data_IF_926149968003
#
_entry.id   IF_926149968003
#
_cell.length_a   1.000
_cell.length_b   1.000
_cell.length_c   1.000
_cell.angle_alpha   90.00
_cell.angle_beta   90.00
_cell.angle_gamma   90.00
#
_symmetry.space_group_name_H-M   'P 1'
#
loop_
_entity.id
_entity.type
_entity.pdbx_description
1 polymer ?
#
# COMPACT_ATOMS: atom_id res chain seq x y z
N UNK A 1 -29.68 32.67 -10.03
CA UNK A 1 -28.09 32.14 -9.45
C UNK A 1 -27.90 30.45 -10.22
N UNK A 2 -27.26 30.40 -10.64
CA UNK A 2 -27.11 28.92 -11.84
C UNK A 2 -25.65 28.10 -10.82
N UNK A 3 -26.04 26.84 -10.54
CA UNK A 3 -25.07 26.77 -9.51
C UNK A 3 -24.01 25.46 -10.92
N UNK A 4 -23.07 25.55 -10.98
CA UNK A 4 -22.08 24.59 -11.61
C UNK A 4 -22.16 22.41 -11.29
N UNK A 5 -23.30 22.65 -12.33
CA UNK A 5 -23.57 21.00 -12.49
C UNK A 5 -22.17 19.36 -12.25
N UNK A 6 -22.06 19.08 -11.37
CA UNK A 6 -21.25 18.73 -10.82
C UNK A 6 -20.81 17.42 -11.78
N UNK A 7 -22.10 17.13 -13.04
CA UNK A 7 -22.47 16.35 -13.89
C UNK A 7 -21.31 16.96 -15.18
N UNK A 8 -20.80 18.39 -15.20
CA UNK A 8 -20.23 18.66 -16.21
C UNK A 8 -18.87 19.01 -15.95
N UNK A 9 -18.48 18.66 -14.57
CA UNK A 9 -16.83 19.23 -14.44
C UNK A 9 -15.97 17.85 -14.38
N UNK A 10 -14.54 18.46 -14.84
CA UNK A 10 -13.54 17.61 -15.40
C UNK A 10 -12.50 17.38 -13.42
N UNK A 11 -12.09 16.10 -13.00
CA UNK A 11 -11.67 15.95 -11.45
C UNK A 11 -10.11 16.70 -11.57
N UNK A 12 -9.85 16.64 -10.16
CA UNK A 12 -8.47 17.46 -9.86
C UNK A 12 -9.08 18.70 -9.18
N UNK A 13 -7.74 19.56 -9.83
CA UNK A 13 -7.84 20.91 -9.41
C UNK A 13 -9.40 21.55 -9.46
N UNK A 14 -9.96 21.61 -10.97
CA UNK A 14 -10.97 21.96 -11.29
C UNK A 14 -12.57 21.73 -10.81
N UNK A 15 -12.18 20.54 -10.86
CA UNK A 15 -13.61 20.28 -9.61
C UNK A 15 -13.71 20.65 -8.55
N UNK A 16 -12.51 20.48 -7.58
CA UNK A 16 -12.45 20.95 -6.43
C UNK A 16 -12.93 22.93 -6.28
N UNK A 17 -11.94 23.49 -7.43
CA UNK A 17 -12.73 25.02 -7.57
C UNK A 17 -13.52 25.44 -7.91
N UNK A 18 -14.22 24.64 -8.82
CA UNK A 18 -15.77 24.98 -9.28
C UNK A 18 -16.88 24.17 -8.18
N UNK A 19 -16.80 23.47 -7.53
CA UNK A 19 -17.36 22.70 -5.81
C UNK A 19 -17.33 23.91 -4.62
N UNK A 20 -15.88 24.81 -4.71
CA UNK A 20 -16.17 25.70 -3.88
C UNK A 20 -16.75 27.11 -4.23
N UNK A 21 -16.49 27.27 -5.48
CA UNK A 21 -17.31 28.30 -5.75
C UNK A 21 -19.16 28.11 -5.57
N UNK A 22 -19.35 26.65 -5.67
CA UNK A 22 -20.60 26.40 -5.68
C UNK A 22 -21.69 26.28 -4.17
N UNK A 23 -20.05 26.47 -3.09
CA UNK A 23 -20.42 26.42 -1.96
C UNK A 23 -20.29 27.82 -1.59
N UNK A 24 -19.49 28.39 -1.92
CA UNK A 24 -19.67 30.14 -1.81
C UNK A 24 -21.26 30.65 -2.20
N UNK A 25 -21.67 30.45 -3.55
CA UNK A 25 -22.64 30.69 -4.06
C UNK A 25 -24.11 30.48 -2.66
N UNK A 26 -23.80 29.33 -2.27
CA UNK A 26 -25.08 28.43 -1.52
C UNK A 26 -25.15 29.36 -0.39
N UNK A 27 -23.92 29.38 0.62
CA UNK A 27 -23.41 29.79 1.58
C UNK A 27 -24.35 31.76 1.53
N UNK A 28 -23.76 32.79 0.53
CA UNK A 28 -24.85 33.63 0.24
C UNK A 28 -25.75 33.43 0.35
N UNK A 29 -26.82 32.80 -0.72
CA UNK A 29 -28.24 32.61 -0.56
C UNK A 29 -28.61 32.38 1.05
N UNK A 30 -28.51 31.64 1.73
CA UNK A 30 -28.29 30.94 2.81
C UNK A 30 -28.38 32.13 3.84
N UNK A 31 -27.25 32.94 3.73
CA UNK A 31 -27.32 34.02 4.40
C UNK A 31 -28.53 35.50 4.45
N UNK A 32 -28.05 35.59 2.80
CA UNK A 32 -29.61 36.51 2.26
C UNK A 32 -31.05 36.20 2.85
N UNK A 33 -31.40 34.38 2.60
CA UNK A 33 -32.81 33.97 2.71
C UNK A 33 -32.95 34.30 4.60
N UNK A 34 -31.78 33.98 5.50
CA UNK A 34 -31.98 33.83 6.70
C UNK A 34 -31.85 35.64 7.48
N UNK A 35 -31.74 36.81 6.80
CA UNK A 35 -31.79 37.94 7.05
C UNK A 35 -32.99 38.39 6.48
N UNK A 36 -33.51 37.85 5.58
CA UNK A 36 -35.34 37.98 5.42
C UNK A 36 -36.15 37.41 6.22
N UNK A 37 -35.77 36.26 6.58
CA UNK A 37 -36.79 35.30 7.29
C UNK A 37 -36.44 36.55 8.81
N UNK A 38 -35.61 36.49 9.18
CA UNK A 38 -35.38 37.82 10.19
C UNK A 38 -36.44 38.83 10.33
N UNK A 39 -36.08 39.64 9.24
CA UNK A 39 -36.62 40.78 8.75
C UNK A 39 -38.03 40.75 8.72
N UNK A 40 -39.19 39.45 8.30
CA UNK A 40 -40.45 39.55 8.17
C UNK A 40 -40.81 38.73 9.38
N UNK A 41 -39.92 38.18 10.80
CA UNK A 41 -40.59 37.99 11.49
C UNK A 41 -40.00 39.50 12.55
N UNK A 42 -39.71 40.45 12.62
CA UNK A 42 -39.45 41.65 12.80
C UNK A 42 -38.45 41.16 14.27
N UNK A 43 -37.76 40.55 13.78
CA UNK A 43 -36.54 39.97 14.57
C UNK A 43 -35.30 41.64 14.42
N UNK A 44 -34.70 41.68 13.49
CA UNK A 44 -34.47 42.68 13.16
C UNK A 44 -34.44 43.85 12.00
N UNK A 45 -33.94 44.53 12.14
CA UNK A 45 -34.50 46.30 11.28
C UNK A 45 -34.05 46.36 10.04
N UNK A 46 -34.39 46.73 9.23
CA UNK A 46 -33.78 47.13 7.86
C UNK A 46 -31.93 47.99 8.04
N UNK A 47 -31.84 48.86 8.93
CA UNK A 47 -30.43 49.44 9.20
C UNK A 47 -29.42 48.26 9.68
N UNK A 48 -29.96 47.48 10.44
CA UNK A 48 -29.46 46.11 10.74
C UNK A 48 -28.88 45.11 9.64
N UNK A 49 -29.77 44.89 9.25
CA UNK A 49 -29.60 44.08 8.04
C UNK A 49 -28.78 44.62 6.74
N UNK A 50 -28.72 45.84 6.51
CA UNK A 50 -28.00 46.30 5.56
C UNK A 50 -26.32 46.60 6.38
N UNK A 51 -26.45 46.92 7.99
CA UNK A 51 -25.34 46.71 8.63
C UNK A 51 -24.63 44.94 7.95
N UNK A 52 -25.54 43.88 8.57
CA UNK A 52 -25.14 42.48 8.29
C UNK A 52 -24.14 42.76 6.74
N UNK A 53 -25.29 43.20 5.34
CA UNK A 53 -24.99 43.17 3.98
C UNK A 53 -23.33 43.29 3.89
N UNK A 54 -23.07 45.11 4.64
CA UNK A 54 -21.83 45.34 3.98
C UNK A 54 -20.60 44.72 5.13
N UNK A 55 -20.72 44.48 6.28
CA UNK A 55 -19.65 43.44 6.91
C UNK A 55 -19.63 42.47 6.17
N UNK A 56 -20.29 41.55 5.94
CA UNK A 56 -20.02 40.44 4.69
C UNK A 56 -19.56 40.90 3.45
N UNK A 57 -20.04 42.12 2.65
CA UNK A 57 -19.17 42.24 1.66
C UNK A 57 -17.65 42.90 2.00
N UNK A 58 -17.76 43.65 3.18
CA UNK A 58 -15.98 44.41 3.33
C UNK A 58 -15.26 42.81 3.42
N UNK A 59 -15.95 41.75 4.69
CA UNK A 59 -14.85 40.33 4.77
C UNK A 59 -14.60 40.04 3.75
N UNK A 60 -15.37 39.78 2.64
CA UNK A 60 -15.41 39.38 1.57
C UNK A 60 -14.13 39.85 0.57
N UNK A 61 -14.48 40.46 0.58
CA UNK A 61 -13.53 41.88 -0.16
C UNK A 61 -11.78 41.44 0.58
N UNK A 62 -11.66 41.71 2.05
CA UNK A 62 -10.05 41.70 2.92
C UNK A 62 -10.33 39.95 2.32
N UNK A 63 -10.99 38.88 2.32
CA UNK A 63 -10.58 38.02 1.93
C UNK A 63 -9.72 37.59 0.79
N UNK A 64 -10.47 37.96 -0.53
CA UNK A 64 -9.67 38.07 -1.86
C UNK A 64 -8.47 38.79 -1.80
N UNK A 65 -8.84 40.35 -1.09
CA UNK A 65 -7.20 40.63 -1.05
C UNK A 65 -5.98 39.80 0.00
N UNK A 66 -6.46 39.03 0.97
CA UNK A 66 -5.58 38.43 1.49
C UNK A 66 -4.84 37.25 0.69
N UNK A 67 -6.11 36.77 -0.49
CA UNK A 67 -5.62 35.63 -0.80
C UNK A 67 -4.67 36.12 -1.86
N UNK A 68 -4.38 37.23 -3.02
CA UNK A 68 -3.99 37.66 -4.00
C UNK A 68 -2.49 38.29 -3.14
N UNK A 69 -2.29 38.59 -1.96
CA UNK A 69 -1.47 38.93 -1.68
C UNK A 69 -0.39 37.85 -0.91
N UNK A 70 -1.08 36.63 -0.68
CA UNK A 70 -0.39 35.23 -0.38
C UNK A 70 -0.20 34.44 -1.47
N UNK A 71 -1.13 34.77 -2.98
CA UNK A 71 -0.30 34.27 -3.94
C UNK A 71 0.58 35.26 -4.93
N UNK A 72 0.71 36.20 -4.47
CA UNK A 72 2.23 37.12 -4.82
C UNK A 72 3.21 36.62 -3.62
N UNK A 73 3.30 36.79 -2.77
CA UNK A 73 4.41 36.15 -2.05
C UNK A 73 4.95 35.02 -1.76
N UNK A 74 4.09 34.06 -2.57
CA UNK A 74 4.01 32.59 -3.18
C UNK A 74 5.24 32.54 -4.31
N UNK A 75 4.66 33.50 -5.24
CA UNK A 75 5.44 33.49 -6.47
C UNK A 75 7.05 34.52 -6.35
N UNK A 76 7.04 35.42 -5.62
CA UNK A 76 7.91 35.87 -5.00
C UNK A 76 8.83 34.99 -4.69
N UNK A 77 8.68 34.05 -3.26
CA UNK A 77 9.15 33.06 -2.88
C UNK A 77 10.05 32.31 -3.93
N UNK A 78 9.20 32.07 -5.01
CA UNK A 78 9.17 30.70 -5.80
C UNK A 78 10.48 30.85 -6.86
N UNK A 79 10.46 32.61 -7.22
CA UNK A 79 11.23 33.26 -8.06
C UNK A 79 12.83 33.21 -7.41
N UNK A 80 12.70 33.59 -5.89
CA UNK A 80 13.83 34.14 -5.49
C UNK A 80 14.28 32.19 -4.79
N UNK A 81 13.54 31.61 -4.93
CA UNK A 81 14.65 30.26 -4.65
C UNK A 81 15.38 30.03 -5.58
N UNK A 82 14.41 30.09 -6.76
CA UNK A 82 15.30 29.58 -8.50
C UNK A 82 16.54 30.45 -8.66
N UNK A 83 16.56 31.75 -8.70
CA UNK A 83 17.29 32.44 -8.73
C UNK A 83 18.42 32.16 -7.72
N UNK A 84 18.74 31.62 -6.35
CA UNK A 84 19.84 31.10 -5.19
C UNK A 84 19.83 29.47 -5.84
N UNK A 85 19.16 29.06 -6.69
CA UNK A 85 19.60 27.82 -6.71
C UNK A 85 20.08 28.03 -8.15
N UNK A 86 20.04 28.40 -8.86
CA UNK A 86 20.60 29.50 -10.25
C UNK A 86 22.39 29.38 -9.92
N UNK A 87 22.73 30.38 -8.88
CA UNK A 87 23.72 31.03 -8.52
C UNK A 87 24.03 30.32 -7.64
N UNK A 88 23.86 29.50 -6.73
CA UNK A 88 24.30 27.86 -6.35
C UNK A 88 25.17 27.32 -7.46
N UNK A 89 24.61 26.47 -7.98
CA UNK A 89 25.04 25.86 -9.40
C UNK A 89 25.91 26.55 -10.53
N UNK A 90 26.06 27.73 -10.24
CA UNK A 90 26.91 28.76 -11.11
C UNK A 90 28.09 28.64 -10.41
N UNK A 91 28.11 28.73 -9.43
CA UNK A 91 29.45 29.04 -7.95
C UNK A 91 29.96 27.77 -8.00
N UNK A 92 29.72 26.34 -7.59
CA UNK A 92 29.54 25.11 -7.75
C UNK A 92 30.51 24.79 -8.96
N UNK A 93 30.13 25.43 -10.45
CA UNK A 93 30.43 24.79 -11.44
C UNK A 93 32.03 25.78 -11.38
N UNK A 94 31.93 26.88 -11.14
CA UNK A 94 33.34 28.33 -11.08
C UNK A 94 34.26 27.34 -10.25
N UNK A 95 33.69 27.41 -9.09
CA UNK A 95 34.70 26.54 -8.18
C UNK A 95 35.50 24.99 -8.37
N UNK A 96 34.62 24.74 -9.40
CA UNK A 96 35.19 23.00 -9.63
C UNK A 96 36.26 23.29 -11.03
N UNK A 97 35.77 23.95 -11.86
CA UNK A 97 36.93 24.75 -13.34
C UNK A 97 37.86 25.76 -12.44
N UNK A 98 38.07 26.07 -11.55
CA UNK A 98 38.97 26.99 -10.58
C UNK A 98 39.86 25.63 -9.95
N UNK A 99 39.47 24.77 -8.98
CA UNK A 99 40.35 23.12 -8.51
C UNK A 99 40.63 22.71 -9.77
N UNK A 100 40.01 22.28 -11.25
CA UNK A 100 40.71 21.78 -11.94
C UNK A 100 41.55 22.23 -12.91
N UNK A 101 41.32 23.69 -12.92
CA UNK A 101 42.77 24.57 -13.37
C UNK A 101 43.61 24.35 -12.95
N UNK A 102 43.85 24.47 -11.42
CA UNK A 102 44.84 24.53 -10.25
C UNK A 102 45.49 22.89 -10.55
N UNK A 103 44.77 22.13 -10.57
CA UNK A 103 45.48 20.53 -10.89
C UNK A 103 46.15 20.33 -12.05
N UNK A 104 45.49 21.03 -12.96
CA UNK A 104 46.04 20.71 -14.33
C UNK A 104 47.10 22.15 -14.67
N UNK A 105 47.46 23.06 -14.20
CA UNK A 105 48.13 23.62 -14.05
C UNK A 105 49.82 23.39 -12.88
N UNK A 106 49.45 22.36 -12.43
CA UNK A 106 50.73 21.92 -11.24
C UNK A 106 51.48 19.98 -12.04
N UNK A 107 52.48 20.41 -12.34
CA UNK A 107 53.14 18.89 -12.79
C UNK A 107 52.95 17.86 -11.61
N UNK A 108 52.29 16.44 -11.75
CA UNK A 108 52.00 15.47 -11.09
C UNK A 108 52.83 14.91 -10.94
N UNK A 109 53.18 14.24 -9.92
CA UNK A 109 53.90 12.88 -9.97
C UNK A 109 53.19 11.58 -10.62
N UNK A 110 54.19 11.32 -10.81
CA UNK A 110 53.80 10.10 -11.49
C UNK A 110 52.80 8.77 -11.02
N UNK A 111 53.16 8.59 -9.89
CA UNK A 111 52.12 7.92 -8.82
C UNK A 111 50.59 8.47 -8.74
N UNK A 112 50.23 9.10 -8.67
CA UNK A 112 49.42 10.16 -8.54
C UNK A 112 48.74 9.41 -9.72
N UNK A 113 49.36 9.87 -11.02
CA UNK A 113 48.97 9.54 -12.57
C UNK A 113 48.30 8.64 -12.69
N UNK A 114 49.62 7.36 -12.49
CA UNK A 114 48.86 5.83 -12.56
C UNK A 114 48.15 5.10 -11.65
N UNK A 115 47.63 5.95 -10.47
CA UNK A 115 46.65 5.32 -9.50
C UNK A 115 45.07 6.35 -10.30
N UNK A 116 45.00 6.88 -10.97
CA UNK A 116 44.06 7.10 -11.91
C UNK A 116 42.93 5.92 -12.68
N UNK A 117 44.11 5.11 -12.91
CA UNK A 117 43.54 3.88 -13.41
C UNK A 117 43.25 2.82 -12.53
N UNK A 118 41.68 2.58 -12.93
CA UNK A 118 40.61 1.81 -12.16
C UNK A 118 41.01 0.07 -12.59
N UNK A 119 41.08 -0.38 -11.91
CA UNK A 119 40.60 -2.00 -12.03
C UNK A 119 40.59 -2.54 -13.42
N UNK A 120 39.76 -2.09 -14.20
CA UNK A 120 39.23 -2.51 -15.16
C UNK A 120 39.57 -1.20 -16.52
N UNK A 121 40.60 -0.78 -16.32
CA UNK A 121 41.55 -0.11 -17.31
C UNK A 121 40.85 1.08 -17.47
N UNK A 122 39.82 1.97 -16.81
CA UNK A 122 39.51 3.29 -17.16
C UNK A 122 40.33 4.14 -16.69
N UNK A 123 40.85 5.03 -17.05
CA UNK A 123 41.71 6.50 -16.88
C UNK A 123 40.71 7.33 -16.60
N UNK A 124 40.52 7.71 -14.81
CA UNK A 124 40.11 8.99 -14.57
C UNK A 124 40.85 10.14 -15.22
N UNK A 125 40.11 11.30 -14.79
CA UNK A 125 40.83 13.01 -14.98
C UNK A 125 41.68 13.12 -14.20
N UNK A 126 41.21 13.04 -12.28
CA UNK A 126 42.12 13.07 -11.53
C UNK A 126 41.86 11.83 -10.70
N UNK A 127 43.10 11.51 -9.55
CA UNK A 127 42.80 10.15 -8.79
C UNK A 127 41.24 10.65 -7.21
N UNK A 128 40.57 11.78 -7.41
CA UNK A 128 39.87 12.20 -6.29
C UNK A 128 38.25 11.36 -7.11
N UNK A 129 38.03 11.67 -8.70
CA UNK A 129 36.91 11.40 -9.38
C UNK A 129 37.16 9.65 -8.94
N UNK A 130 38.48 8.93 -9.24
CA UNK A 130 38.39 7.52 -9.36
C UNK A 130 37.74 6.98 -7.80
N UNK A 131 38.60 7.34 -6.71
CA UNK A 131 38.29 7.42 -5.07
C UNK A 131 36.76 7.46 -4.85
N UNK A 132 36.13 8.77 -5.43
CA UNK A 132 34.93 9.04 -5.23
C UNK A 132 33.67 7.56 -5.97
N UNK A 133 34.27 7.35 -7.58
CA UNK A 133 33.77 6.06 -7.88
C UNK A 133 33.17 4.69 -7.33
N UNK A 134 34.60 4.80 -6.69
CA UNK A 134 34.78 3.13 -6.49
C UNK A 134 34.15 3.48 -4.42
N UNK A 135 33.96 4.66 -4.17
CA UNK A 135 33.52 4.12 -3.07
C UNK A 135 32.02 4.45 -3.37
N UNK A 136 31.63 5.27 -3.67
CA UNK A 136 29.95 4.70 -4.80
C UNK A 136 29.53 3.41 -4.98
N UNK A 137 30.34 2.41 -5.78
CA UNK A 137 30.44 1.35 -6.04
C UNK A 137 30.85 0.51 -4.52
N UNK A 138 31.51 0.63 -3.78
CA UNK A 138 31.52 0.54 -2.70
C UNK A 138 30.45 0.92 -1.69
N UNK A 139 29.95 2.00 -2.11
CA UNK A 139 28.40 2.18 -0.80
C UNK A 139 27.21 1.53 -1.39
N UNK A 140 26.97 1.59 -2.94
CA UNK A 140 26.38 0.16 -3.62
C UNK A 140 26.20 -1.04 -3.42
N UNK A 141 26.96 -1.48 -2.39
CA UNK A 141 27.00 -3.02 -2.04
C UNK A 141 25.98 -3.48 -0.94
N UNK A 142 24.83 -3.80 -1.93
CA UNK A 142 23.86 -4.56 -1.42
C UNK A 142 23.75 -4.51 0.27
N UNK A 143 22.91 -3.66 0.64
CA UNK A 143 22.31 -3.87 2.49
C UNK A 143 21.17 -4.80 2.84
N UNK A 144 21.59 -5.31 4.10
CA UNK A 144 20.32 -6.04 4.89
C UNK A 144 19.47 -5.49 5.44
N UNK A 145 18.64 -5.19 5.04
CA UNK A 145 17.51 -4.38 6.33
C UNK A 145 16.87 -5.20 6.86
N UNK A 146 16.23 -5.27 8.25
CA UNK A 146 15.83 -6.21 8.94
C UNK A 146 14.63 -5.55 9.58
N UNK A 147 14.19 -4.12 9.49
CA UNK A 147 12.79 -3.34 9.53
C UNK A 147 12.21 -2.87 9.00
N UNK A 148 10.63 -3.08 8.96
CA UNK A 148 9.79 -2.47 8.03
C UNK A 148 10.24 -0.76 7.34
N UNK A 149 10.81 -0.30 8.71
CA UNK A 149 10.93 1.40 8.77
C UNK A 149 11.83 1.40 8.22
N UNK A 150 13.19 0.66 7.49
CA UNK A 150 14.19 1.42 7.10
C UNK A 150 14.11 1.36 5.44
N UNK A 151 12.60 0.51 4.86
CA UNK A 151 11.98 0.41 3.39
C UNK A 151 12.47 1.89 2.83
N UNK A 152 12.39 2.84 3.52
CA UNK A 152 12.41 4.67 2.95
C UNK A 152 13.79 4.74 2.82
N UNK A 153 14.41 4.14 3.59
CA UNK A 153 16.24 4.30 3.11
C UNK A 153 17.09 3.57 2.43
N UNK A 154 16.09 2.33 1.69
CA UNK A 154 16.48 1.57 0.69
C UNK A 154 17.18 2.15 -0.32
N UNK A 155 18.20 1.95 -0.90
CA UNK A 155 18.84 1.98 -2.30
C UNK A 155 18.25 1.06 -3.61
N UNK A 156 18.21 1.25 -4.81
CA UNK A 156 18.23 0.13 -5.75
C UNK A 156 18.96 -0.90 -5.53
N UNK A 157 18.39 -2.41 -4.97
CA UNK A 157 19.70 -3.49 -4.81
C UNK A 157 19.55 -4.31 -3.77
N UNK A 158 19.16 -3.21 -2.43
CA UNK A 158 19.73 -3.57 -0.78
C UNK A 158 18.42 -4.57 -1.04
N UNK A 159 18.46 -5.04 0.37
CA UNK A 159 17.54 -6.45 0.05
C UNK A 159 17.05 -6.20 1.94
N UNK A 160 15.18 -6.68 1.78
CA UNK A 160 14.50 -6.35 3.16
C UNK A 160 14.46 -7.80 3.72
N UNK A 161 15.14 -7.99 4.98
CA UNK A 161 14.90 -9.46 6.17
C UNK A 161 14.25 -9.16 7.21
N UNK A 162 12.53 -9.15 7.04
CA UNK A 162 11.45 -8.88 8.40
C UNK A 162 11.00 -10.08 8.89
N UNK A 163 10.83 -10.27 10.17
CA UNK A 163 10.45 -11.17 10.57
C UNK A 163 8.70 -11.02 11.16
N UNK A 164 8.06 -11.67 10.46
CA UNK A 164 6.75 -11.11 10.06
C UNK A 164 6.27 -11.86 11.30
N UNK A 165 5.53 -11.52 12.58
CA UNK A 165 4.77 -12.37 13.30
C UNK A 165 3.19 -12.83 13.75
N UNK A 166 3.24 -13.02 11.67
CA UNK A 166 2.06 -13.57 11.92
C UNK A 166 2.37 -15.09 11.59
N UNK A 167 2.21 -15.98 12.78
CA UNK A 167 2.40 -17.67 12.17
C UNK A 167 3.39 -18.50 11.89
N UNK A 168 4.10 -19.21 12.91
CA UNK A 168 5.07 -19.72 12.30
C UNK A 168 6.05 -19.67 11.38
N UNK A 169 7.37 -19.58 12.07
CA UNK A 169 8.65 -20.36 11.72
C UNK A 169 9.21 -19.89 10.63
N UNK A 170 8.72 -18.64 9.56
CA UNK A 170 9.16 -18.36 8.16
C UNK A 170 9.97 -16.79 8.02
N UNK A 171 11.04 -16.72 7.89
CA UNK A 171 11.55 -15.84 7.45
C UNK A 171 11.33 -15.65 5.46
N UNK A 172 11.09 -14.43 5.24
CA UNK A 172 11.10 -13.85 3.94
C UNK A 172 11.77 -13.26 3.38
N UNK A 173 12.12 -13.21 2.25
CA UNK A 173 13.04 -12.42 1.84
C UNK A 173 12.15 -11.86 0.56
N UNK A 174 12.16 -10.10 1.07
CA UNK A 174 11.50 -9.23 -0.02
C UNK A 174 12.39 -8.60 -0.83
N UNK A 175 12.42 -8.84 -2.14
CA UNK A 175 13.30 -7.43 -2.76
C UNK A 175 12.70 -7.02 -3.47
N UNK A 176 12.37 -5.47 -2.84
CA UNK A 176 11.00 -4.68 -2.83
C UNK A 176 11.92 -3.34 -3.96
N UNK A 177 11.24 -3.21 -5.04
CA UNK A 177 11.09 -2.42 -5.89
C UNK A 177 10.06 -1.36 -6.05
N UNK A 178 10.07 -0.31 -5.42
CA UNK A 178 9.27 0.92 -4.46
C UNK A 178 8.01 1.43 -5.65
N UNK A 179 7.96 0.79 -6.36
CA UNK A 179 6.75 1.41 -7.57
C UNK A 179 5.88 0.14 -8.54
N UNK A 180 5.92 -0.66 -8.42
CA UNK A 180 5.70 -1.53 -9.54
C UNK A 180 4.58 -3.09 -9.01
N UNK A 181 4.71 -3.83 -7.61
CA UNK A 181 4.47 -5.12 -7.38
C UNK A 181 3.45 -5.20 -5.96
N UNK A 182 2.27 -5.72 -6.25
CA UNK A 182 1.52 -6.31 -5.33
C UNK A 182 2.30 -7.73 -4.94
N UNK A 183 2.35 -7.75 -3.32
CA UNK A 183 2.84 -9.47 -2.86
C UNK A 183 2.03 -10.52 -2.84
N UNK A 184 2.52 -11.64 -3.52
CA UNK A 184 1.92 -13.04 -3.31
C UNK A 184 2.67 -14.20 -2.73
N UNK A 185 1.88 -14.81 -1.88
CA UNK A 185 2.49 -16.16 -1.02
C UNK A 185 2.91 -17.01 -2.11
N UNK A 186 3.65 -17.91 -2.27
CA UNK A 186 3.71 -19.12 -3.20
C UNK A 186 4.13 -20.88 -2.76
N UNK A 187 5.11 -20.63 -1.60
CA UNK A 187 4.73 -21.74 -0.96
C UNK A 187 6.14 -21.97 0.38
N UNK A 188 5.47 -22.64 1.55
CA UNK A 188 6.80 -23.24 2.78
C UNK A 188 6.76 -24.48 1.95
N UNK A 189 7.98 -25.35 2.51
CA UNK A 189 8.58 -26.36 2.50
C UNK A 189 9.07 -27.20 3.97
N UNK A 190 8.12 -27.91 4.56
CA UNK A 190 7.99 -28.72 5.63
C UNK A 190 9.95 -29.53 5.47
N UNK A 191 10.68 -28.88 6.34
CA UNK A 191 12.21 -30.18 6.58
C UNK A 191 11.49 -30.85 8.02
N UNK A 192 11.80 -32.23 8.00
CA UNK A 192 12.05 -33.06 9.24
C UNK A 192 13.62 -33.19 9.68
N UNK A 193 14.03 -32.98 10.60
CA UNK A 193 13.82 -32.02 11.92
C UNK A 193 13.49 -30.48 11.05
N UNK A 194 12.33 -30.13 11.70
CA UNK A 194 12.25 -28.69 11.50
C UNK A 194 13.62 -27.26 11.52
N UNK A 195 14.45 -26.93 10.44
CA UNK A 195 15.24 -26.30 10.12
C UNK A 195 14.24 -24.88 9.02
N UNK A 196 14.62 -24.06 9.76
CA UNK A 196 14.30 -22.87 8.95
C UNK A 196 14.47 -22.90 7.49
N UNK A 197 13.04 -22.92 6.40
CA UNK A 197 13.11 -23.20 4.80
C UNK A 197 13.40 -21.57 4.35
N UNK A 198 14.81 -21.95 3.45
CA UNK A 198 15.00 -20.77 2.74
C UNK A 198 14.15 -20.72 1.73
N UNK A 199 13.32 -19.65 1.20
CA UNK A 199 12.27 -19.36 0.34
C UNK A 199 12.82 -18.82 -0.80
N UNK A 200 12.95 -18.71 -2.11
CA UNK A 200 13.65 -18.51 -3.24
C UNK A 200 12.00 -18.44 -4.23
N UNK A 201 11.78 -17.07 -4.87
CA UNK A 201 11.06 -16.72 -5.55
C UNK A 201 11.72 -16.34 -6.98
N UNK A 202 11.13 -16.34 -8.52
CA UNK A 202 11.86 -16.09 -9.22
C UNK A 202 10.51 -15.14 -10.09
N UNK A 203 10.79 -14.08 -10.56
CA UNK A 203 9.73 -13.23 -11.19
C UNK A 203 9.58 -14.39 -12.54
N UNK A 204 8.20 -14.38 -12.71
CA UNK A 204 7.78 -14.65 -14.08
C UNK A 204 7.82 -15.90 -14.50
N UNK A 205 6.95 -16.73 -14.55
CA UNK A 205 6.50 -17.20 -15.88
C UNK A 205 5.22 -18.51 -15.33
N UNK A 206 4.34 -18.04 -15.35
CA UNK A 206 2.42 -18.57 -15.73
C UNK A 206 2.75 -20.23 -15.85
N UNK A 207 3.01 -20.68 -15.17
CA UNK A 207 3.06 -22.42 -14.97
C UNK A 207 3.95 -23.48 -14.23
N UNK A 208 3.71 -22.79 -12.81
CA UNK A 208 3.65 -23.71 -11.78
C UNK A 208 2.66 -24.30 -11.51
N UNK A 209 2.55 -25.45 -11.30
CA UNK A 209 1.19 -26.04 -10.50
C UNK A 209 0.80 -25.45 -8.86
N UNK A 210 -0.42 -24.84 -9.53
CA UNK A 210 -1.21 -23.66 -8.64
C UNK A 210 -1.80 -25.34 -7.04
N UNK A 211 -0.98 -25.24 -6.27
CA UNK A 211 -1.08 -26.19 -5.30
C UNK A 211 -2.18 -25.25 -4.40
N UNK A 212 -3.59 -25.81 -4.79
CA UNK A 212 -4.52 -25.05 -4.09
C UNK A 212 -4.44 -25.62 -2.26
N UNK A 213 -4.48 -24.72 -1.79
CA UNK A 213 -4.76 -25.02 -0.15
C UNK A 213 -6.33 -24.22 0.38
N UNK A 214 -6.78 -25.33 1.52
CA UNK A 214 -7.94 -24.57 2.32
C UNK A 214 -7.93 -24.89 3.55
N UNK A 215 -8.23 -24.23 4.20
CA UNK A 215 -8.67 -24.44 5.71
C UNK A 215 -10.22 -24.41 5.57
N UNK A 216 -10.58 -25.22 6.71
CA UNK A 216 -12.09 -25.86 7.46
C UNK A 216 -12.19 -25.81 8.81
N UNK A 217 -13.13 -25.12 9.29
CA UNK A 217 -13.45 -25.12 10.64
C UNK A 217 -15.10 -24.93 11.12
N UNK A 218 -15.39 -25.67 11.37
CA UNK A 218 -17.04 -25.64 11.99
C UNK A 218 -17.33 -24.39 13.06
N UNK A 219 -18.12 -23.84 12.73
CA UNK A 219 -18.87 -22.43 12.95
C UNK A 219 -19.58 -22.21 14.19
N UNK A 220 -20.15 -23.65 14.73
CA UNK A 220 -20.64 -24.19 15.96
C UNK A 220 -20.20 -25.78 16.42
N UNK A 221 -20.46 -25.87 17.44
CA UNK A 221 -20.42 -27.78 18.07
C UNK A 221 -21.57 -28.18 17.56
N UNK A 222 -20.91 -29.46 16.74
CA UNK A 222 -21.77 -30.54 15.76
C UNK A 222 -23.05 -31.24 16.90
N UNK A 223 -24.07 -30.73 17.07
CA UNK A 223 -25.04 -31.55 18.22
C UNK A 223 -25.93 -33.06 17.06
N UNK A 224 -25.56 -34.37 17.63
CA UNK A 224 -25.83 -35.28 17.67
C UNK A 224 -27.64 -35.24 17.53
N UNK A 225 -27.86 -35.70 16.30
CA UNK A 225 -29.45 -35.59 15.83
C UNK A 225 -29.77 -34.12 14.72
N UNK A 226 -28.46 -33.36 14.80
CA UNK A 226 -28.95 -32.18 13.59
C UNK A 226 -29.07 -32.37 12.56
N UNK A 227 -29.40 -31.99 11.32
CA UNK A 227 -29.90 -31.99 10.16
C UNK A 227 -28.91 -31.70 9.15
N UNK A 228 -27.72 -30.67 9.81
CA UNK A 228 -26.51 -30.09 9.27
C UNK A 228 -25.84 -30.33 10.12
N UNK A 229 -24.63 -29.78 9.13
CA UNK A 229 -22.72 -29.36 9.49
C UNK A 229 -23.01 -27.91 9.18
N UNK A 230 -22.51 -27.07 10.12
CA UNK A 230 -22.11 -25.37 9.44
C UNK A 230 -20.72 -25.43 9.79
N UNK A 231 -20.13 -24.76 8.86
CA UNK A 231 -18.71 -24.45 8.84
C UNK A 231 -18.06 -23.17 7.88
N UNK A 232 -17.47 -22.80 8.26
CA UNK A 232 -16.32 -21.62 7.44
C UNK A 232 -15.22 -22.21 6.27
N UNK A 233 -14.83 -21.69 5.76
CA UNK A 233 -13.69 -21.91 4.71
C UNK A 233 -13.04 -21.37 3.66
N UNK A 234 -11.65 -21.29 3.68
CA UNK A 234 -10.51 -20.39 3.10
C UNK A 234 -10.09 -21.19 1.83
N UNK A 235 -9.79 -19.97 0.80
CA UNK A 235 -9.13 -21.20 -0.18
C UNK A 235 -10.57 -21.36 -1.46
N UNK A 236 -9.95 -21.92 -2.25
CA UNK A 236 -10.37 -22.57 -3.55
C UNK A 236 -10.76 -23.53 -3.87
N UNK A 237 -11.97 -23.96 -2.89
CA UNK A 237 -12.60 -25.30 -2.30
C UNK A 237 -14.16 -25.20 -3.56
N UNK A 238 -14.23 -25.82 -4.45
CA UNK A 238 -15.62 -26.41 -5.04
C UNK A 238 -16.34 -27.10 -4.86
N UNK A 239 -15.96 -28.13 -4.04
CA UNK A 239 -17.02 -28.88 -3.41
C UNK A 239 -16.69 -29.18 -1.83
N UNK A 240 -17.59 -29.61 -1.11
CA UNK A 240 -17.59 -30.41 0.16
C UNK A 240 -18.12 -32.47 0.36
N UNK A 241 -17.33 -33.02 0.67
CA UNK A 241 -18.04 -34.25 0.78
C UNK A 241 -17.94 -34.80 2.69
N UNK A 242 -19.09 -35.24 3.37
CA UNK A 242 -18.59 -35.90 4.67
C UNK A 242 -18.51 -37.49 4.33
N UNK A 243 -17.63 -38.01 5.21
CA UNK A 243 -17.53 -39.17 5.46
C UNK A 243 -18.09 -39.71 6.93
N UNK A 244 -18.94 -40.45 6.92
CA UNK A 244 -19.71 -41.24 8.09
C UNK A 244 -19.46 -42.43 8.39
N UNK A 245 -18.21 -43.13 9.51
CA UNK A 245 -18.05 -44.20 9.58
C UNK A 245 -17.57 -44.80 8.45
N UNK A 246 -16.82 -44.06 7.71
CA UNK A 246 -16.20 -44.22 6.50
C UNK A 246 -16.89 -44.35 5.19
N UNK A 247 -18.20 -44.34 5.17
CA UNK A 247 -19.37 -44.41 4.16
C UNK A 247 -18.95 -42.47 3.57
N UNK A 248 -18.71 -42.63 2.32
CA UNK A 248 -18.50 -41.14 1.92
C UNK A 248 -19.92 -40.52 1.04
N UNK A 249 -20.19 -39.70 1.21
CA UNK A 249 -21.30 -39.29 1.01
C UNK A 249 -21.21 -37.24 0.15
N UNK A 250 -21.29 -37.08 -0.86
CA UNK A 250 -21.36 -36.18 -1.63
C UNK A 250 -22.44 -34.94 -1.03
N UNK A 251 -21.97 -33.74 -0.59
CA UNK A 251 -22.93 -33.21 -0.53
C UNK A 251 -22.55 -31.94 0.00
N UNK A 252 -22.61 -30.51 -0.19
CA UNK A 252 -22.18 -29.36 0.33
C UNK A 252 -21.54 -28.50 -0.93
N UNK A 253 -22.50 -27.80 -1.32
CA UNK A 253 -21.62 -26.15 -2.11
C UNK A 253 -21.14 -25.32 -1.05
N UNK A 254 -19.82 -24.68 -1.57
CA UNK A 254 -19.72 -23.83 -1.04
C UNK A 254 -20.15 -22.19 -1.05
N UNK A 255 -20.80 -21.70 -0.29
CA UNK A 255 -21.01 -20.40 -0.36
C UNK A 255 -20.17 -19.87 -0.74
N UNK A 256 -20.81 -18.54 -1.33
CA UNK A 256 -19.77 -16.73 -1.93
C UNK A 256 -19.34 -16.21 -0.81
N UNK A 257 -19.63 -16.62 0.35
CA UNK A 257 -19.24 -15.68 1.67
C UNK A 257 -18.69 -16.32 2.43
N UNK A 258 -17.82 -17.62 2.07
CA UNK A 258 -16.82 -18.46 2.65
C UNK A 258 -17.22 -19.48 3.74
N UNK A 259 -18.77 -19.91 3.68
CA UNK A 259 -19.80 -20.53 4.83
C UNK A 259 -19.86 -21.65 3.85
N UNK A 260 -20.57 -22.68 4.71
CA UNK A 260 -20.60 -24.04 3.65
C UNK A 260 -21.80 -24.58 5.03
N UNK A 261 -22.74 -25.50 4.23
CA UNK A 261 -23.64 -26.34 4.99
C UNK A 261 -24.00 -27.44 4.20
N UNK A 262 -24.07 -28.45 5.20
CA UNK A 262 -23.61 -29.89 4.63
C UNK A 262 -24.84 -31.01 5.33
N UNK A 263 -25.71 -31.68 4.53
CA UNK A 263 -27.17 -32.36 5.08
C UNK A 263 -26.15 -33.48 5.88
N UNK A 264 -26.85 -34.29 7.18
CA UNK A 264 -26.35 -34.90 7.76
C UNK A 264 -27.80 -35.90 8.56
N UNK A 265 -28.99 -35.49 8.35
CA UNK A 265 -29.65 -35.80 8.95
C UNK A 265 -30.52 -37.69 8.05
N UNK A 266 -30.12 -38.39 9.40
CA UNK A 266 -30.28 -39.95 9.47
C UNK A 266 -29.12 -40.68 9.27
N UNK A 267 -28.10 -39.64 9.03
CA UNK A 267 -26.72 -40.58 8.77
C UNK A 267 -25.51 -40.81 9.61
N UNK A 268 -25.96 -39.48 10.73
CA UNK A 268 -25.35 -39.80 12.41
C UNK A 268 -26.16 -40.60 13.15
N UNK A 269 -26.49 -41.91 13.26
CA UNK A 269 -26.89 -42.57 14.19
C UNK A 269 -26.28 -43.06 15.47
N UNK A 270 -25.30 -42.61 15.94
CA UNK A 270 -24.76 -43.07 16.86
C UNK A 270 -23.59 -41.82 17.35
N UNK A 271 -23.62 -42.07 18.50
CA UNK A 271 -22.69 -40.90 19.48
C UNK A 271 -20.94 -41.66 19.14
N UNK A 272 -20.87 -42.39 19.17
CA UNK A 272 -20.37 -43.35 18.34
C UNK A 272 -19.16 -43.11 17.36
N UNK A 273 -19.90 -42.47 16.05
CA UNK A 273 -19.40 -42.81 14.75
C UNK A 273 -18.80 -41.55 14.86
N UNK A 274 -17.47 -41.74 13.84
CA UNK A 274 -16.85 -40.59 13.44
C UNK A 274 -17.21 -40.22 12.02
N UNK A 275 -17.13 -38.55 11.88
CA UNK A 275 -17.99 -37.59 11.01
C UNK A 275 -16.62 -36.66 10.57
N UNK A 276 -16.34 -36.57 9.53
CA UNK A 276 -15.45 -35.88 8.97
C UNK A 276 -15.64 -35.44 7.18
N UNK A 277 -15.85 -33.97 7.28
CA UNK A 277 -16.02 -33.37 6.51
C UNK A 277 -14.32 -32.99 5.51
N UNK A 278 -14.81 -32.97 4.05
CA UNK A 278 -13.42 -33.10 3.40
C UNK A 278 -13.60 -31.75 2.10
N UNK A 279 -12.83 -31.58 1.92
CA UNK A 279 -12.56 -29.94 0.95
C UNK A 279 -12.08 -30.40 -0.42
N UNK A 280 -12.85 -30.12 -1.31
CA UNK A 280 -12.35 -30.30 -2.68
C UNK A 280 -11.79 -29.24 -3.83
N UNK A 281 -10.95 -29.02 -4.41
CA UNK A 281 -11.15 -28.56 -5.84
C UNK A 281 -10.92 -29.48 -6.43
N UNK A 282 -11.51 -29.05 -7.84
CA UNK A 282 -10.93 -29.74 -8.89
C UNK A 282 -10.80 -31.37 -9.03
N UNK A 283 -11.42 -31.79 -7.86
CA UNK A 283 -10.95 -33.22 -7.55
C UNK A 283 -10.32 -33.72 -6.85
N UNK A 284 -9.67 -32.83 -6.59
CA UNK A 284 -8.20 -32.66 -5.62
C UNK A 284 -8.72 -32.54 -4.14
N UNK A 285 -8.66 -33.67 -3.37
CA UNK A 285 -8.59 -32.81 -1.98
C UNK A 285 -7.51 -31.90 -1.25
N UNK A 286 -8.46 -30.98 -1.02
CA UNK A 286 -7.66 -29.66 -0.38
C UNK A 286 -7.15 -29.77 1.45
N UNK A 287 -8.25 -30.21 1.94
CA UNK A 287 -8.32 -30.25 3.58
C UNK A 287 -9.30 -30.94 4.21
N UNK A 288 -8.92 -31.67 5.18
CA UNK A 288 -10.14 -32.65 6.45
C UNK A 288 -10.42 -32.07 7.30
N UNK A 289 -11.43 -31.96 8.27
CA UNK A 289 -11.91 -31.63 9.07
C UNK A 289 -12.41 -32.86 9.82
N UNK A 290 -12.31 -33.11 11.34
CA UNK A 290 -12.96 -34.04 12.14
C UNK A 290 -14.29 -32.66 12.78
N UNK A 291 -15.12 -33.71 12.41
CA UNK A 291 -16.69 -33.04 13.08
C UNK A 291 -16.94 -33.46 14.19
N UNK A 292 -16.91 -34.49 14.73
CA UNK A 292 -17.11 -35.37 15.95
C UNK A 292 -16.24 -36.25 16.08
N UNK A 293 -15.17 -36.70 17.29
CA UNK A 293 -14.46 -37.53 17.63
C UNK A 293 -14.86 -38.22 19.07
N UNK A 294 -14.69 -39.56 19.48
CA UNK A 294 -14.68 -39.50 20.84
C UNK A 294 -13.61 -40.72 21.02
N UNK A 295 -12.73 -39.77 21.74
CA UNK A 295 -11.40 -40.38 22.31
C UNK A 295 -12.31 -41.68 23.76
N UNK A 296 -12.16 -42.25 23.53
CA UNK A 296 -12.65 -43.34 24.40
C UNK A 296 -11.67 -42.59 25.38
N UNK A 297 -11.96 -42.40 26.46
CA UNK A 297 -11.39 -42.45 27.87
C UNK A 297 -11.50 -43.95 28.73
#
# INVERSE_FOLDING_TARGET
MKLNRWTTLLQGRDFRNATNANWDMLEKEAADLYLEIKKALGIIDEKEAALYRYIVTEDNQLRERMKSEDDALRNLIGDNKEELEIGLQHLDTELNNRVDNLIKSTPQPSEIVDARTDKDGKVYTVLRERLTALQTNAESKLQIFHTIDDISKMKENDWLMYESSIINDIRTFVNLDRERYPLTFVKEVATTPPRSAMIFGTLGDSNFPVTYTAKIRLSSKFKFGSAYIYGVYVGEVTAFQTIVDGVTYSGGDPSPDGTFKIYVSGRVLATSINVVVVAFSKGKELARMQVFNNIIS
#
